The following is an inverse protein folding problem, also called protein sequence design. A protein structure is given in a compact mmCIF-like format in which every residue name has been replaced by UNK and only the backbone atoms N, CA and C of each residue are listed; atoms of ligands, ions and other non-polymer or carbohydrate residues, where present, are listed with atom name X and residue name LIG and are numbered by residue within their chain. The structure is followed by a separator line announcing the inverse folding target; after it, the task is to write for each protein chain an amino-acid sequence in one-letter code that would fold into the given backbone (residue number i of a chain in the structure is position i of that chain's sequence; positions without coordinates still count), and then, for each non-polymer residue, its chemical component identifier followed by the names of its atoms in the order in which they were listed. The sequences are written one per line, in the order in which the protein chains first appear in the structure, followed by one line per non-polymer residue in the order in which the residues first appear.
data_IF_286707448572
#
_entry.id   IF_286707448572
#
_cell.length_a   1.000
_cell.length_b   1.000
_cell.length_c   1.000
_cell.angle_alpha   90.00
_cell.angle_beta   90.00
_cell.angle_gamma   90.00
#
_symmetry.space_group_name_H-M   'P 1'
#
loop_
_entity.id
_entity.type
_entity.pdbx_description
1 polymer ?
#
# COMPACT_ATOMS: atom_id res chain seq x y z
N UNK A 1 5.83 51.91 -32.06
CA UNK A 1 5.88 51.53 -30.88
C UNK A 1 5.24 50.28 -30.61
N UNK A 2 6.33 49.06 -30.54
CA UNK A 2 7.03 48.69 -29.45
C UNK A 2 6.38 47.45 -28.51
N UNK A 3 6.68 46.37 -28.36
CA UNK A 3 5.99 45.43 -27.55
C UNK A 3 6.74 45.27 -26.07
N UNK A 4 6.68 45.22 -24.77
CA UNK A 4 7.26 44.65 -24.23
C UNK A 4 6.54 43.22 -23.78
N UNK A 5 6.93 41.64 -24.15
CA UNK A 5 8.39 40.93 -23.10
C UNK A 5 7.40 40.70 -21.49
N UNK A 6 7.45 39.20 -21.59
CA UNK A 6 7.67 38.37 -20.15
C UNK A 6 6.32 38.03 -19.99
N UNK A 7 6.11 36.54 -19.86
CA UNK A 7 6.95 35.92 -19.35
C UNK A 7 6.52 34.15 -19.99
N UNK A 8 6.90 33.54 -20.33
CA UNK A 8 6.95 32.18 -20.67
C UNK A 8 6.86 31.30 -19.05
N UNK A 9 5.93 30.82 -18.84
CA UNK A 9 5.50 29.34 -17.48
C UNK A 9 6.66 28.91 -17.60
N UNK A 10 7.36 29.13 -16.05
CA UNK A 10 8.23 28.41 -15.55
C UNK A 10 7.84 26.78 -16.42
N UNK A 11 9.40 25.82 -16.54
CA UNK A 11 9.49 25.08 -16.45
C UNK A 11 8.80 24.12 -15.10
N UNK A 12 7.53 22.85 -15.02
CA UNK A 12 7.22 22.26 -14.20
C UNK A 12 8.37 21.27 -13.76
N UNK A 13 9.10 21.67 -12.92
CA UNK A 13 9.62 20.82 -12.23
C UNK A 13 9.48 19.38 -12.48
N UNK A 14 9.94 18.11 -13.03
CA UNK A 14 9.78 17.21 -13.30
C UNK A 14 9.22 16.44 -12.10
N UNK A 15 7.81 16.10 -11.91
CA UNK A 15 7.25 15.16 -10.90
C UNK A 15 7.71 14.17 -11.77
N UNK A 16 8.76 12.91 -10.53
CA UNK A 16 9.22 12.13 -11.04
C UNK A 16 7.81 11.05 -11.45
N UNK A 17 7.56 10.48 -12.71
CA UNK A 17 6.36 9.53 -12.88
C UNK A 17 5.85 8.85 -11.43
N UNK A 18 4.68 8.86 -10.70
CA UNK A 18 4.54 8.61 -9.97
C UNK A 18 4.65 7.11 -9.86
N UNK A 19 5.98 6.82 -8.63
CA UNK A 19 6.10 5.33 -8.83
C UNK A 19 5.06 4.53 -8.34
N UNK A 20 4.73 3.09 -9.10
CA UNK A 20 3.22 2.88 -9.20
C UNK A 20 2.82 2.83 -7.01
N UNK A 21 2.21 3.56 -6.81
CA UNK A 21 1.70 2.86 -5.25
C UNK A 21 1.10 2.18 -4.98
N UNK A 22 1.61 1.20 -4.26
CA UNK A 22 1.18 -0.39 -3.90
C UNK A 22 0.42 -0.59 -2.95
N UNK A 23 -0.93 -0.18 -3.24
CA UNK A 23 -2.19 0.02 -2.18
C UNK A 23 -1.79 -1.95 -0.99
N UNK A 24 -1.96 -2.07 0.07
CA UNK A 24 -2.02 -2.76 0.59
C UNK A 24 -3.36 -2.71 1.58
N UNK A 25 -4.25 -3.64 1.33
CA UNK A 25 -5.89 -3.87 1.38
C UNK A 25 -5.93 -4.81 2.61
N UNK A 26 -5.88 -4.82 3.72
CA UNK A 26 -6.35 -6.14 4.82
C UNK A 26 -7.39 -5.74 4.89
N UNK A 27 -8.14 -7.15 4.41
CA UNK A 27 -9.48 -7.31 4.93
C UNK A 27 -9.78 -7.79 6.53
N UNK A 28 -10.42 -6.80 7.57
CA UNK A 28 -10.46 -7.41 8.84
C UNK A 28 -11.85 -8.06 8.86
N UNK A 29 -12.98 -8.69 8.62
CA UNK A 29 -14.09 -9.54 8.00
C UNK A 29 -13.29 -11.21 8.76
N UNK A 30 -13.79 -11.55 9.42
CA UNK A 30 -13.80 -12.89 10.23
C UNK A 30 -12.42 -13.00 10.37
N UNK A 31 -11.46 -12.11 10.67
CA UNK A 31 -9.96 -12.46 10.98
C UNK A 31 -9.94 -12.49 12.12
N UNK A 32 -9.52 -13.34 12.85
CA UNK A 32 -8.83 -13.92 13.69
C UNK A 32 -7.63 -12.34 14.49
N UNK A 33 -8.16 -11.58 15.52
CA UNK A 33 -7.30 -11.15 16.07
C UNK A 33 -5.83 -11.10 16.16
N UNK A 34 -5.64 -12.26 16.47
CA UNK A 34 -4.03 -12.49 16.70
C UNK A 34 -3.53 -12.37 15.65
N UNK A 35 -4.06 -13.23 14.61
CA UNK A 35 -3.66 -13.10 13.37
C UNK A 35 -3.43 -12.22 12.75
N UNK A 36 -4.38 -10.97 12.86
CA UNK A 36 -4.41 -9.70 12.33
C UNK A 36 -3.28 -9.18 13.05
N UNK A 37 -2.89 -9.40 14.32
CA UNK A 37 -1.46 -8.46 14.92
C UNK A 37 -0.12 -9.09 14.46
N UNK A 38 -0.26 -10.53 14.10
CA UNK A 38 0.81 -11.12 13.21
C UNK A 38 0.92 -10.48 12.01
N UNK A 39 -0.38 -9.97 11.02
CA UNK A 39 0.10 -9.43 9.90
C UNK A 39 0.05 -8.60 9.81
N UNK A 40 0.06 -7.23 10.82
CA UNK A 40 0.32 -5.89 11.25
C UNK A 40 2.06 -5.83 11.29
N UNK A 41 2.12 -6.94 12.37
CA UNK A 41 3.78 -6.75 13.14
C UNK A 41 4.65 -7.10 11.55
N UNK A 42 4.27 -7.67 10.69
CA UNK A 42 5.10 -8.34 9.30
C UNK A 42 5.07 -6.97 8.75
N UNK A 43 3.95 -6.07 7.92
CA UNK A 43 4.29 -5.13 7.41
C UNK A 43 4.81 -3.95 8.18
N UNK A 44 4.79 -3.90 9.30
CA UNK A 44 5.72 -2.79 10.28
C UNK A 44 6.82 -3.32 10.22
N UNK A 45 7.27 -4.48 10.79
CA UNK A 45 8.88 -4.67 10.18
C UNK A 45 9.42 -4.48 8.87
N UNK A 46 8.80 -5.05 7.93
CA UNK A 46 8.96 -4.59 6.49
C UNK A 46 9.00 -3.76 6.21
N UNK A 47 7.80 -2.70 6.28
CA UNK A 47 7.44 -1.03 5.30
C UNK A 47 7.73 -0.28 6.59
N UNK A 48 7.61 -0.65 7.58
CA UNK A 48 7.27 0.82 8.59
C UNK A 48 6.07 1.47 8.75
N UNK A 49 4.79 1.17 8.27
CA UNK A 49 3.57 1.24 8.20
C UNK A 49 2.83 0.86 9.34
N UNK A 50 1.53 2.06 9.66
CA UNK A 50 0.93 0.79 10.13
C UNK A 50 -0.27 1.45 9.16
N UNK A 51 -1.93 0.65 9.90
CA UNK A 51 -2.90 1.49 8.94
C UNK A 51 -3.37 2.69 8.91
N UNK A 52 -3.57 3.53 7.41
CA UNK A 52 -3.91 4.72 7.04
C UNK A 52 -2.52 5.34 6.86
N UNK A 53 -1.33 4.66 7.28
CA UNK A 53 -0.10 5.12 6.96
C UNK A 53 0.26 4.93 5.28
N UNK A 54 1.14 6.03 4.95
CA UNK A 54 2.31 5.64 3.25
C UNK A 54 3.49 5.25 4.02
N UNK A 55 4.14 4.33 3.38
CA UNK A 55 5.72 4.79 3.37
C UNK A 55 6.61 5.69 3.34
N UNK A 56 7.90 5.93 3.77
CA UNK A 56 8.18 7.29 3.86
C UNK A 56 8.52 7.55 2.12
N UNK A 57 8.98 6.11 1.55
CA UNK A 57 9.21 6.20 -0.14
C UNK A 57 8.03 6.77 -0.46
N UNK A 58 6.83 6.45 -0.30
CA UNK A 58 5.86 6.73 -0.99
C UNK A 58 5.10 5.17 -2.43
N UNK A 59 5.38 4.66 -1.63
CA UNK A 59 5.53 3.20 -2.36
C UNK A 59 4.64 2.56 -1.80
N UNK A 60 4.17 2.73 -0.70
CA UNK A 60 2.60 1.58 -0.23
C UNK A 60 2.33 2.20 0.95
N UNK A 61 1.03 1.72 0.80
CA UNK A 61 -0.37 2.66 1.32
C UNK A 61 -1.05 1.55 1.93
N UNK A 62 -1.26 0.82 3.60
CA UNK A 62 -1.32 0.33 3.98
C UNK A 62 -3.02 0.62 4.37
N UNK A 63 -4.29 -0.06 4.01
CA UNK A 63 -5.51 0.59 4.57
C UNK A 63 -6.40 -0.73 5.45
N UNK A 64 -6.73 -0.42 6.33
CA UNK A 64 -7.94 -1.94 6.64
C UNK A 64 -8.96 -1.22 6.12
N UNK A 65 -10.00 -2.25 5.44
CA UNK A 65 -11.11 -2.53 5.18
C UNK A 65 -11.81 -3.77 6.05
N UNK A 66 -13.91 -3.30 5.49
CA UNK A 66 -14.10 -4.75 6.15
C UNK A 66 -14.55 -5.38 4.90
N UNK A 67 -14.17 -6.18 4.09
CA UNK A 67 -14.30 -6.73 3.07
C UNK A 67 -15.70 -7.41 3.38
N UNK A 68 -16.51 -8.18 2.46
CA UNK A 68 -17.40 -9.09 2.47
C UNK A 68 -16.61 -10.67 1.53
N UNK A 69 -15.75 -10.41 2.32
CA UNK A 69 -14.47 -11.60 1.75
C UNK A 69 -15.74 -12.64 2.90
N UNK A 70 -15.80 -14.01 2.45
CA UNK A 70 -16.08 -15.28 3.43
C UNK A 70 -15.04 -15.70 4.33
N UNK A 71 -15.70 -15.60 5.52
CA UNK A 71 -14.61 -16.00 6.67
C UNK A 71 -14.07 -17.22 6.78
N UNK A 72 -14.12 -18.28 5.61
CA UNK A 72 -13.57 -19.00 5.24
C UNK A 72 -12.38 -18.79 4.35
N UNK A 73 -12.01 -17.73 3.71
CA UNK A 73 -10.97 -17.05 2.94
C UNK A 73 -9.99 -16.08 4.03
N UNK A 74 -10.57 -15.87 4.71
CA UNK A 74 -9.98 -15.13 5.86
C UNK A 74 -8.54 -15.77 6.27
N UNK A 75 -7.11 -14.98 6.50
CA UNK A 75 -7.07 -13.51 6.16
C UNK A 75 -7.12 -13.65 4.49
N UNK A 76 -7.77 -12.11 4.23
CA UNK A 76 -7.89 -11.85 2.76
C UNK A 76 -6.43 -10.53 2.85
N UNK A 77 -6.21 -10.47 1.97
CA UNK A 77 -4.76 -8.96 1.77
C UNK A 77 -4.95 -8.73 0.10
N UNK A 78 -5.72 -7.70 0.07
CA UNK A 78 -5.38 -6.99 -1.62
C UNK A 78 -4.51 -6.14 -1.97
N UNK A 79 -3.39 -6.52 -2.63
CA UNK A 79 -2.55 -5.82 -3.25
C UNK A 79 -2.56 -5.40 -4.83
N UNK A 80 -2.85 -3.66 -4.67
CA UNK A 80 -3.03 -3.17 -5.35
C UNK A 80 -4.28 -3.82 -6.41
N UNK A 81 -5.39 -3.97 -5.45
CA UNK A 81 -6.93 -4.91 -5.80
C UNK A 81 -6.80 -6.52 -6.54
N UNK A 82 -5.49 -6.72 -6.10
CA UNK A 82 -5.27 -8.22 -6.71
C UNK A 82 -5.85 -9.10 -4.70
N UNK A 83 -6.67 -9.64 -4.82
CA UNK A 83 -7.11 -10.61 -3.34
C UNK A 83 -5.75 -11.90 -3.36
N UNK A 84 -5.69 -12.08 -2.38
CA UNK A 84 -4.86 -12.98 -1.72
C UNK A 84 -5.29 -13.54 -0.57
N UNK A 85 -6.23 -14.85 -0.79
CA UNK A 85 -6.45 -15.21 0.59
C UNK A 85 -5.67 -16.47 1.42
N UNK A 86 -6.22 -16.52 2.27
CA UNK A 86 -5.64 -17.25 2.94
C UNK A 86 -3.95 -17.12 3.62
N UNK A 87 -4.03 -15.79 3.75
CA UNK A 87 -2.51 -15.01 3.80
C UNK A 87 -1.91 -15.24 4.67
N UNK A 88 -0.62 -15.89 5.10
CA UNK A 88 -0.17 -16.27 6.20
C UNK A 88 0.46 -15.22 6.35
N UNK A 89 1.46 -15.14 7.69
CA UNK A 89 2.62 -13.81 7.78
C UNK A 89 3.84 -14.06 6.96
N UNK A 90 4.05 -15.09 6.80
CA UNK A 90 5.38 -15.36 6.24
C UNK A 90 4.89 -15.13 4.90
N UNK A 91 3.92 -15.42 4.08
CA UNK A 91 3.29 -15.24 2.67
C UNK A 91 3.46 -13.43 2.35
N UNK A 92 2.83 -13.21 3.48
CA UNK A 92 2.65 -11.38 3.51
C UNK A 92 3.94 -11.11 3.31
N UNK A 93 5.31 -11.08 4.32
CA UNK A 93 6.46 -11.28 4.59
C UNK A 93 6.81 -11.22 3.14
N UNK A 94 7.06 -12.32 2.08
CA UNK A 94 7.78 -12.59 1.38
C UNK A 94 6.46 -12.12 -0.09
N UNK A 95 5.97 -11.60 0.00
CA UNK A 95 5.21 -10.64 -1.29
C UNK A 95 5.80 -9.14 -1.09
N UNK A 96 5.63 -8.57 0.10
CA UNK A 96 5.96 -7.03 0.09
C UNK A 96 8.13 -7.22 -0.03
N UNK A 97 8.61 -8.12 0.56
CA UNK A 97 9.90 -7.81 -0.21
C UNK A 97 10.35 -8.00 -1.72
N UNK A 98 9.55 -8.53 -2.49
CA UNK A 98 9.31 -8.76 -3.57
C UNK A 98 8.89 -7.59 -4.18
N UNK A 99 8.12 -6.85 -3.76
CA UNK A 99 7.42 -5.36 -4.55
C UNK A 99 8.62 -4.23 -3.78
N UNK A 100 9.40 -4.32 -2.86
CA UNK A 100 10.68 -3.74 -2.20
C UNK A 100 11.52 -3.52 -3.18
N UNK A 101 12.31 -4.53 -3.68
CA UNK A 101 13.38 -4.79 -4.21
C UNK A 101 12.99 -4.06 -5.66
#
# INVERSE_FOLDING_TARGET
MARPRGTPAAPQKGTPAPVPLTRIDLSTDGLDPHLREALLEVIWDTLRISPGMVSADGNFELTLTRGKDDPEDAPVVRLNGLPYIRVTPQRLHELLRRRVR
#
